data_IF_153800057411
#
_entry.id   IF_153800057411
#
_cell.length_a   1.000
_cell.length_b   1.000
_cell.length_c   1.000
_cell.angle_alpha   90.00
_cell.angle_beta   90.00
_cell.angle_gamma   90.00
#
_symmetry.space_group_name_H-M   'P 1'
#
loop_
_entity.id
_entity.type
_entity.pdbx_description
1 polymer ?
2 non-polymer ?
3 non-polymer ?
4 non-polymer ?
5 non-polymer ?
6 water ?
#
# COMPACT_ATOMS: atom_id res chain seq x y z
N UNK A 21 14.56 4.17 20.65
CA UNK A 21 14.01 4.72 19.42
C UNK A 21 13.45 3.60 18.55
N UNK A 22 12.19 3.72 18.15
CA UNK A 22 11.59 2.70 17.31
C UNK A 22 12.27 2.60 15.94
N UNK A 23 12.39 1.38 15.44
CA UNK A 23 12.81 1.06 14.10
C UNK A 23 12.03 1.91 13.09
N UNK A 24 12.68 2.34 12.01
CA UNK A 24 11.96 2.98 10.91
C UNK A 24 11.03 1.96 10.26
N UNK A 25 9.96 2.44 9.65
CA UNK A 25 9.12 1.55 8.85
C UNK A 25 9.98 0.86 7.80
N UNK A 26 9.66 -0.41 7.51
CA UNK A 26 10.33 -1.14 6.44
C UNK A 26 9.48 -1.12 5.18
N UNK A 27 8.27 -0.58 5.27
CA UNK A 27 7.34 -0.60 4.15
C UNK A 27 6.56 0.70 4.11
N UNK A 28 6.40 1.26 2.91
CA UNK A 28 5.59 2.46 2.73
C UNK A 28 4.69 2.30 1.52
N UNK A 29 3.42 2.68 1.66
CA UNK A 29 2.43 2.51 0.60
C UNK A 29 1.86 3.88 0.29
N UNK A 30 2.00 4.30 -0.97
CA UNK A 30 1.73 5.68 -1.36
C UNK A 30 0.52 5.74 -2.28
N UNK A 31 -0.46 6.56 -1.91
CA UNK A 31 -1.65 6.75 -2.73
C UNK A 31 -1.37 7.72 -3.88
N UNK A 32 -0.77 7.21 -4.95
CA UNK A 32 -0.41 8.10 -6.07
C UNK A 32 -1.64 8.48 -6.88
N UNK A 33 -2.71 7.72 -6.74
CA UNK A 33 -4.00 8.08 -7.33
C UNK A 33 -5.07 7.42 -6.48
N UNK A 34 -6.19 8.10 -6.30
CA UNK A 34 -7.17 7.64 -5.33
C UNK A 34 -8.17 6.64 -5.91
N UNK A 35 -8.35 6.67 -7.22
CA UNK A 35 -9.49 5.99 -7.85
C UNK A 35 -9.18 4.61 -8.42
N UNK A 36 -10.23 3.81 -8.52
CA UNK A 36 -10.14 2.48 -9.09
C UNK A 36 -11.24 2.32 -10.13
N UNK A 37 -11.05 1.39 -11.05
CA UNK A 37 -12.09 1.08 -12.03
C UNK A 37 -13.09 0.02 -11.56
N UNK A 38 -12.80 -0.60 -10.43
CA UNK A 38 -13.66 -1.65 -9.89
C UNK A 38 -14.36 -1.22 -8.60
N UNK A 39 -15.33 -2.04 -8.17
CA UNK A 39 -16.02 -1.84 -6.90
C UNK A 39 -16.26 -3.19 -6.22
N UNK A 40 -15.17 -3.88 -5.93
CA UNK A 40 -15.23 -5.21 -5.31
C UNK A 40 -16.09 -5.23 -4.06
N UNK A 41 -16.89 -6.27 -3.88
CA UNK A 41 -17.77 -6.34 -2.72
C UNK A 41 -17.01 -6.38 -1.40
N UNK A 42 -15.76 -6.83 -1.46
CA UNK A 42 -14.91 -6.93 -0.26
C UNK A 42 -13.98 -5.73 -0.15
N UNK A 43 -14.30 -4.64 -0.84
CA UNK A 43 -13.51 -3.42 -0.75
C UNK A 43 -14.39 -2.24 -0.35
N UNK A 44 -13.88 -1.33 0.49
CA UNK A 44 -14.68 -0.16 0.84
C UNK A 44 -15.13 0.67 -0.36
N UNK A 45 -14.47 0.51 -1.52
CA UNK A 45 -14.94 1.21 -2.72
C UNK A 45 -16.38 0.83 -3.10
N UNK A 46 -16.82 -0.34 -2.65
CA UNK A 46 -18.16 -0.78 -2.95
C UNK A 46 -19.22 -0.05 -2.13
N UNK A 47 -18.79 0.59 -1.03
CA UNK A 47 -19.75 1.21 -0.11
C UNK A 47 -19.44 2.65 0.30
N UNK A 48 -18.25 3.15 -0.02
CA UNK A 48 -17.88 4.53 0.35
C UNK A 48 -16.98 5.12 -0.72
N UNK A 49 -16.73 6.42 -0.62
CA UNK A 49 -15.77 7.06 -1.50
C UNK A 49 -14.61 7.55 -0.64
N UNK A 50 -13.41 7.57 -1.22
CA UNK A 50 -12.25 8.13 -0.53
C UNK A 50 -12.48 9.61 -0.19
N UNK A 51 -12.05 10.03 1.00
CA UNK A 51 -12.29 11.40 1.44
C UNK A 51 -11.29 12.38 0.82
N UNK A 52 -10.25 11.82 0.22
CA UNK A 52 -9.30 12.58 -0.60
C UNK A 52 -9.31 11.95 -1.96
N UNK A 53 -9.36 12.76 -3.02
CA UNK A 53 -9.41 12.21 -4.37
C UNK A 53 -8.47 12.94 -5.31
N UNK A 54 -8.11 12.28 -6.41
CA UNK A 54 -7.24 12.89 -7.39
C UNK A 54 -5.96 12.10 -7.54
N UNK A 55 -4.98 12.71 -8.18
CA UNK A 55 -3.69 12.08 -8.38
C UNK A 55 -2.68 12.90 -7.59
N UNK A 56 -1.63 12.26 -7.07
CA UNK A 56 -0.67 12.98 -6.26
C UNK A 56 0.06 14.06 -7.05
N UNK A 57 0.12 15.25 -6.48
CA UNK A 57 0.90 16.36 -7.03
C UNK A 57 2.35 15.89 -7.22
N UNK A 58 2.91 16.04 -8.43
CA UNK A 58 4.31 15.63 -8.61
C UNK A 58 5.28 16.24 -7.60
N UNK A 59 5.02 17.48 -7.16
CA UNK A 59 5.90 18.10 -6.19
C UNK A 59 5.82 17.42 -4.84
N UNK A 60 4.65 16.88 -4.51
CA UNK A 60 4.50 16.18 -3.23
C UNK A 60 5.22 14.84 -3.28
N UNK A 61 5.11 14.13 -4.42
CA UNK A 61 5.84 12.88 -4.57
C UNK A 61 7.34 13.14 -4.47
N UNK A 62 7.81 14.24 -5.08
CA UNK A 62 9.21 14.63 -4.97
C UNK A 62 9.62 14.87 -3.52
N UNK A 63 8.79 15.61 -2.79
CA UNK A 63 9.04 15.81 -1.36
C UNK A 63 9.19 14.47 -0.64
N UNK A 64 8.30 13.53 -0.91
CA UNK A 64 8.39 12.21 -0.28
C UNK A 64 9.69 11.51 -0.66
N UNK A 65 10.07 11.58 -1.93
CA UNK A 65 11.32 10.97 -2.36
C UNK A 65 12.52 11.62 -1.69
N UNK A 66 12.51 12.94 -1.55
CA UNK A 66 13.60 13.62 -0.86
C UNK A 66 13.70 13.13 0.58
N UNK A 67 12.56 12.95 1.25
CA UNK A 67 12.59 12.54 2.64
C UNK A 67 13.04 11.09 2.78
N UNK A 68 12.54 10.21 1.92
CA UNK A 68 12.98 8.82 2.01
C UNK A 68 14.47 8.71 1.68
N UNK A 69 14.92 9.48 0.70
CA UNK A 69 16.34 9.52 0.38
C UNK A 69 17.19 9.90 1.59
N UNK A 70 16.74 10.90 2.34
CA UNK A 70 17.51 11.44 3.47
C UNK A 70 17.66 10.39 4.58
N UNK A 71 16.83 9.35 4.53
CA UNK A 71 16.83 8.28 5.52
C UNK A 71 17.49 7.01 4.97
N UNK A 72 18.02 7.10 3.74
CA UNK A 72 18.56 5.92 3.07
C UNK A 72 17.52 4.80 3.05
N UNK A 73 16.26 5.14 2.81
CA UNK A 73 15.20 4.14 2.85
C UNK A 73 15.51 3.00 1.88
N UNK A 74 15.50 1.78 2.39
CA UNK A 74 15.82 0.62 1.58
C UNK A 74 14.81 -0.51 1.73
N UNK A 75 13.62 -0.19 2.21
CA UNK A 75 12.55 -1.18 2.32
C UNK A 75 11.63 -1.21 1.11
N UNK A 76 10.42 -1.73 1.31
CA UNK A 76 9.47 -1.85 0.22
C UNK A 76 8.70 -0.55 0.04
N UNK A 77 8.54 -0.12 -1.21
CA UNK A 77 7.61 0.96 -1.51
C UNK A 77 6.57 0.48 -2.50
N UNK A 78 5.30 0.75 -2.20
CA UNK A 78 4.21 0.39 -3.08
C UNK A 78 3.38 1.62 -3.37
N UNK A 79 2.46 1.48 -4.30
CA UNK A 79 1.83 2.64 -4.95
C UNK A 79 0.31 2.60 -4.95
N UNK A 80 -0.27 2.03 -3.90
CA UNK A 80 -1.73 1.93 -3.81
C UNK A 80 -2.19 2.20 -2.37
N UNK A 81 -3.45 2.61 -2.26
CA UNK A 81 -4.16 2.62 -0.99
C UNK A 81 -5.47 1.87 -1.32
N UNK A 82 -6.44 2.55 -1.94
CA UNK A 82 -7.68 1.93 -2.42
C UNK A 82 -8.03 2.35 -3.83
N UNK A 83 -7.01 2.39 -4.68
CA UNK A 83 -7.19 2.74 -6.07
C UNK A 83 -6.37 1.77 -6.90
N UNK A 84 -6.38 1.96 -8.22
CA UNK A 84 -5.66 1.09 -9.12
C UNK A 84 -4.47 1.89 -9.65
N UNK A 85 -3.25 1.50 -9.27
CA UNK A 85 -2.07 2.30 -9.63
C UNK A 85 -1.89 2.47 -11.13
N UNK A 86 -2.30 1.51 -11.94
CA UNK A 86 -2.11 1.66 -13.38
C UNK A 86 -2.98 2.76 -13.98
N UNK A 87 -3.94 3.28 -13.21
CA UNK A 87 -4.67 4.47 -13.62
C UNK A 87 -3.90 5.78 -13.36
N UNK A 88 -2.82 5.73 -12.58
CA UNK A 88 -2.06 6.96 -12.31
C UNK A 88 -1.34 7.45 -13.55
N UNK A 89 -1.68 8.65 -14.01
CA UNK A 89 -1.13 9.13 -15.27
C UNK A 89 0.38 9.36 -15.14
N UNK A 90 0.82 9.66 -13.93
CA UNK A 90 2.24 9.88 -13.68
C UNK A 90 2.95 8.64 -13.11
N UNK A 91 2.40 7.45 -13.30
CA UNK A 91 3.03 6.28 -12.68
C UNK A 91 4.48 6.11 -13.15
N UNK A 92 4.70 6.22 -14.47
CA UNK A 92 6.05 6.07 -15.03
C UNK A 92 7.00 7.06 -14.36
N UNK A 93 6.57 8.31 -14.24
CA UNK A 93 7.39 9.34 -13.62
C UNK A 93 7.74 8.96 -12.19
N UNK A 94 6.71 8.52 -11.45
CA UNK A 94 6.89 8.23 -10.03
C UNK A 94 7.77 7.01 -9.82
N UNK A 95 7.61 5.98 -10.64
CA UNK A 95 8.49 4.81 -10.51
C UNK A 95 9.95 5.19 -10.85
N UNK A 96 10.12 5.95 -11.93
CA UNK A 96 11.46 6.43 -12.29
C UNK A 96 12.09 7.25 -11.18
N UNK A 97 11.32 8.15 -10.57
CA UNK A 97 11.85 8.93 -9.45
C UNK A 97 12.21 8.05 -8.25
N UNK A 98 11.46 6.97 -8.04
CA UNK A 98 11.77 6.04 -6.95
C UNK A 98 13.17 5.49 -7.14
N UNK A 99 13.44 5.00 -8.34
CA UNK A 99 14.77 4.47 -8.67
C UNK A 99 15.90 5.51 -8.53
N UNK A 100 15.60 6.75 -8.91
CA UNK A 100 16.57 7.84 -8.80
C UNK A 100 16.88 8.21 -7.35
N UNK A 101 15.85 8.33 -6.51
CA UNK A 101 16.05 8.85 -5.16
C UNK A 101 16.40 7.79 -4.13
N UNK A 102 15.76 6.63 -4.25
CA UNK A 102 15.94 5.53 -3.30
C UNK A 102 16.17 4.22 -4.04
N UNK A 103 17.33 4.12 -4.72
CA UNK A 103 17.72 2.97 -5.54
C UNK A 103 17.83 1.67 -4.73
N UNK A 104 18.05 1.78 -3.42
CA UNK A 104 18.10 0.60 -2.57
C UNK A 104 16.74 0.05 -2.16
N UNK A 105 15.68 0.83 -2.37
CA UNK A 105 14.33 0.39 -2.03
C UNK A 105 13.83 -0.65 -3.02
N UNK A 106 12.80 -1.39 -2.60
CA UNK A 106 12.19 -2.45 -3.41
C UNK A 106 10.79 -2.02 -3.86
N UNK A 107 10.67 -1.54 -5.11
CA UNK A 107 9.33 -1.12 -5.57
C UNK A 107 8.43 -2.28 -5.99
N UNK A 108 7.26 -2.36 -5.37
CA UNK A 108 6.33 -3.44 -5.65
C UNK A 108 4.97 -2.86 -5.97
N UNK A 109 4.41 -3.22 -7.12
CA UNK A 109 3.07 -2.75 -7.48
C UNK A 109 2.03 -3.80 -7.16
N UNK A 110 1.03 -3.44 -6.36
CA UNK A 110 -0.19 -4.24 -6.27
C UNK A 110 -1.18 -3.64 -7.28
N UNK A 111 -1.82 -4.49 -8.07
CA UNK A 111 -2.70 -4.02 -9.15
C UNK A 111 -3.77 -5.04 -9.43
N UNK A 112 -4.92 -4.57 -9.90
CA UNK A 112 -5.97 -5.51 -10.32
C UNK A 112 -5.65 -6.10 -11.70
N UNK A 113 -4.59 -5.58 -12.34
CA UNK A 113 -4.14 -6.14 -13.60
C UNK A 113 -4.99 -5.83 -14.83
N UNK A 114 -6.09 -5.11 -14.65
CA UNK A 114 -7.03 -4.90 -15.74
C UNK A 114 -6.40 -4.08 -16.88
N UNK A 115 -5.41 -3.28 -16.55
CA UNK A 115 -4.70 -2.43 -17.51
C UNK A 115 -3.31 -2.94 -17.80
N UNK A 116 -2.98 -4.12 -17.27
CA UNK A 116 -1.60 -4.58 -17.33
C UNK A 116 -1.32 -5.39 -18.60
N UNK A 117 -0.75 -4.74 -19.60
CA UNK A 117 -0.32 -5.41 -20.82
C UNK A 117 1.14 -5.81 -20.67
N UNK A 118 1.63 -6.62 -21.60
CA UNK A 118 3.04 -7.00 -21.57
C UNK A 118 3.93 -5.76 -21.68
N UNK A 119 3.57 -4.85 -22.58
CA UNK A 119 4.35 -3.64 -22.78
C UNK A 119 4.38 -2.84 -21.48
N UNK A 120 3.23 -2.72 -20.83
CA UNK A 120 3.14 -1.95 -19.60
C UNK A 120 4.00 -2.58 -18.51
N UNK A 121 3.91 -3.88 -18.38
CA UNK A 121 4.71 -4.62 -17.41
C UNK A 121 6.19 -4.37 -17.65
N UNK A 122 6.62 -4.47 -18.90
CA UNK A 122 8.04 -4.32 -19.22
C UNK A 122 8.55 -2.89 -19.01
N UNK A 123 7.73 -1.90 -19.34
CA UNK A 123 8.12 -0.50 -19.09
C UNK A 123 8.33 -0.29 -17.59
N UNK A 124 7.39 -0.81 -16.81
CA UNK A 124 7.42 -0.60 -15.37
C UNK A 124 8.61 -1.32 -14.73
N UNK A 125 8.90 -2.53 -15.19
CA UNK A 125 10.06 -3.25 -14.68
C UNK A 125 11.34 -2.50 -15.00
N UNK A 126 11.46 -2.03 -16.23
CA UNK A 126 12.64 -1.25 -16.64
C UNK A 126 12.83 0.00 -15.77
N UNK A 127 11.72 0.64 -15.40
CA UNK A 127 11.80 1.84 -14.56
C UNK A 127 12.12 1.50 -13.11
N UNK A 128 11.88 0.26 -12.70
CA UNK A 128 12.29 -0.16 -11.37
C UNK A 128 11.40 -1.11 -10.58
N UNK A 129 10.21 -1.40 -11.10
CA UNK A 129 9.33 -2.32 -10.39
C UNK A 129 9.98 -3.70 -10.27
N UNK A 130 10.04 -4.23 -9.07
CA UNK A 130 10.68 -5.52 -8.87
C UNK A 130 9.70 -6.69 -8.81
N UNK A 131 8.45 -6.40 -8.46
CA UNK A 131 7.43 -7.44 -8.38
C UNK A 131 6.07 -6.81 -8.58
N UNK A 132 5.15 -7.57 -9.18
CA UNK A 132 3.78 -7.13 -9.33
C UNK A 132 2.93 -8.12 -8.54
N UNK A 133 2.09 -7.61 -7.65
CA UNK A 133 1.12 -8.46 -6.96
C UNK A 133 -0.19 -8.23 -7.69
N UNK A 134 -0.58 -9.16 -8.56
CA UNK A 134 -1.74 -8.98 -9.43
C UNK A 134 -2.89 -9.85 -8.95
N UNK A 135 -4.04 -9.24 -8.72
CA UNK A 135 -5.22 -10.00 -8.30
C UNK A 135 -6.33 -9.93 -9.34
N UNK A 136 -6.79 -11.08 -9.78
CA UNK A 136 -8.06 -11.20 -10.52
C UNK A 136 -9.20 -11.09 -9.52
N UNK A 137 -10.02 -10.05 -9.65
CA UNK A 137 -11.04 -9.76 -8.66
C UNK A 137 -12.40 -10.28 -9.06
N UNK A 138 -13.35 -10.15 -8.16
CA UNK A 138 -14.71 -10.62 -8.46
C UNK A 138 -15.26 -9.88 -9.67
N UNK A 139 -15.97 -10.60 -10.52
CA UNK A 139 -16.54 -9.98 -11.69
C UNK A 139 -15.79 -10.37 -12.95
N UNK A 140 -15.73 -9.43 -13.89
CA UNK A 140 -15.16 -9.66 -15.20
C UNK A 140 -13.75 -10.20 -15.17
N UNK A 141 -13.51 -11.28 -15.92
CA UNK A 141 -12.18 -11.82 -16.12
C UNK A 141 -11.38 -10.79 -16.93
N UNK A 142 -10.21 -10.41 -16.45
CA UNK A 142 -9.43 -9.40 -17.16
C UNK A 142 -8.56 -9.98 -18.28
N UNK A 143 -8.06 -9.11 -19.14
CA UNK A 143 -7.24 -9.53 -20.27
C UNK A 143 -5.84 -10.00 -19.82
N UNK A 144 -5.44 -9.65 -18.60
CA UNK A 144 -4.13 -10.07 -18.11
C UNK A 144 -4.00 -11.60 -18.06
N UNK A 145 -5.13 -12.28 -17.98
CA UNK A 145 -5.08 -13.73 -17.99
C UNK A 145 -4.25 -14.22 -19.19
N UNK A 146 -4.64 -13.80 -20.38
CA UNK A 146 -3.97 -14.24 -21.59
C UNK A 146 -2.57 -13.66 -21.73
N UNK A 147 -2.38 -12.45 -21.23
CA UNK A 147 -1.06 -11.84 -21.24
C UNK A 147 -0.10 -12.65 -20.39
N UNK A 148 -0.54 -12.94 -19.16
CA UNK A 148 0.28 -13.71 -18.23
C UNK A 148 0.64 -15.06 -18.84
N UNK A 149 -0.36 -15.75 -19.37
CA UNK A 149 -0.09 -17.06 -19.99
C UNK A 149 0.95 -17.02 -21.11
N UNK A 150 1.19 -15.86 -21.69
CA UNK A 150 2.13 -15.73 -22.81
C UNK A 150 3.46 -15.09 -22.41
N UNK A 151 3.59 -14.70 -21.14
CA UNK A 151 4.81 -14.01 -20.70
C UNK A 151 6.03 -14.93 -20.74
N UNK A 152 7.16 -14.37 -21.13
CA UNK A 152 8.43 -15.06 -21.04
C UNK A 152 8.71 -15.25 -19.56
N UNK A 153 9.52 -16.25 -19.22
CA UNK A 153 9.75 -16.60 -17.83
C UNK A 153 10.27 -15.45 -16.97
N UNK A 154 11.16 -14.65 -17.52
CA UNK A 154 11.80 -13.57 -16.77
C UNK A 154 10.77 -12.53 -16.33
N UNK A 155 9.76 -12.33 -17.16
CA UNK A 155 8.68 -11.42 -16.81
C UNK A 155 7.73 -12.12 -15.85
N UNK A 156 7.45 -13.38 -16.13
CA UNK A 156 6.49 -14.16 -15.36
C UNK A 156 6.92 -14.31 -13.91
N UNK A 157 8.23 -14.48 -13.71
CA UNK A 157 8.81 -14.63 -12.39
C UNK A 157 8.61 -13.37 -11.53
N UNK A 158 8.32 -12.24 -12.19
CA UNK A 158 8.14 -10.99 -11.47
C UNK A 158 6.70 -10.77 -11.03
N UNK A 159 5.82 -11.71 -11.38
CA UNK A 159 4.41 -11.58 -11.07
C UNK A 159 3.98 -12.63 -10.04
N UNK A 160 3.33 -12.17 -8.97
CA UNK A 160 2.56 -13.04 -8.10
C UNK A 160 1.10 -12.89 -8.54
N UNK A 161 0.53 -13.94 -9.14
CA UNK A 161 -0.81 -13.83 -9.71
C UNK A 161 -1.82 -14.50 -8.78
N UNK A 162 -2.65 -13.69 -8.12
CA UNK A 162 -3.61 -14.17 -7.14
C UNK A 162 -5.02 -14.09 -7.69
N UNK A 163 -5.91 -14.95 -7.20
CA UNK A 163 -7.34 -14.78 -7.37
C UNK A 163 -7.87 -14.17 -6.09
N UNK A 164 -8.99 -13.46 -6.17
CA UNK A 164 -9.51 -12.89 -4.94
C UNK A 164 -9.86 -13.98 -3.93
N UNK A 165 -10.17 -15.18 -4.41
CA UNK A 165 -10.44 -16.30 -3.52
C UNK A 165 -9.23 -16.77 -2.70
N UNK A 166 -8.03 -16.29 -3.04
CA UNK A 166 -6.81 -16.64 -2.31
C UNK A 166 -6.57 -15.68 -1.16
N UNK A 167 -7.24 -14.54 -1.19
CA UNK A 167 -7.02 -13.51 -0.18
C UNK A 167 -7.60 -13.95 1.15
N UNK A 168 -6.94 -13.54 2.24
CA UNK A 168 -7.54 -13.64 3.56
C UNK A 168 -8.26 -12.33 3.77
N UNK A 169 -9.57 -12.34 3.55
CA UNK A 169 -10.37 -11.11 3.54
C UNK A 169 -10.45 -10.42 4.91
N UNK A 170 -10.03 -9.17 4.94
CA UNK A 170 -10.15 -8.35 6.13
C UNK A 170 -11.39 -7.47 5.98
N UNK A 171 -12.00 -7.09 7.10
CA UNK A 171 -13.17 -6.22 7.06
C UNK A 171 -12.76 -4.76 6.92
N UNK A 172 -11.47 -4.55 6.66
CA UNK A 172 -10.93 -3.21 6.49
C UNK A 172 -11.27 -2.29 7.66
N UNK A 173 -10.79 -2.66 8.86
CA UNK A 173 -11.02 -1.84 10.04
C UNK A 173 -12.48 -1.77 10.42
N UNK A 174 -13.25 -2.79 10.05
CA UNK A 174 -14.65 -2.87 10.44
C UNK A 174 -15.61 -2.15 9.51
N UNK A 175 -15.10 -1.65 8.40
CA UNK A 175 -15.96 -1.02 7.41
C UNK A 175 -16.90 -2.01 6.73
N UNK A 176 -16.38 -3.20 6.45
CA UNK A 176 -17.15 -4.19 5.72
C UNK A 176 -17.88 -5.19 6.62
N UNK A 177 -19.21 -5.21 6.58
CA UNK A 177 -19.98 -6.07 7.48
C UNK A 177 -20.20 -7.47 6.91
N UNK A 178 -20.10 -7.60 5.60
CA UNK A 178 -20.30 -8.89 4.95
C UNK A 178 -19.10 -9.82 5.11
N UNK A 179 -18.11 -9.39 5.89
CA UNK A 179 -16.91 -10.17 6.13
C UNK A 179 -16.78 -10.58 7.60
N UNK A 180 -16.91 -11.88 7.87
CA UNK A 180 -16.86 -12.39 9.23
C UNK A 180 -15.48 -12.27 9.88
N UNK A 185 0.27 -14.94 19.00
CA UNK A 185 0.20 -13.50 18.75
C UNK A 185 -1.21 -12.96 19.01
N UNK A 186 -2.20 -13.85 18.93
CA UNK A 186 -3.58 -13.48 19.16
C UNK A 186 -3.95 -12.20 18.40
N UNK A 187 -4.45 -11.21 19.12
CA UNK A 187 -4.80 -9.92 18.52
C UNK A 187 -3.72 -8.84 18.34
N UNK A 188 -2.49 -9.18 18.65
CA UNK A 188 -1.40 -8.31 18.36
C UNK A 188 -1.45 -7.80 16.94
N UNK A 189 -0.90 -6.62 16.69
CA UNK A 189 -0.75 -6.15 15.31
C UNK A 189 0.54 -5.39 15.18
N UNK A 190 1.31 -5.68 14.12
CA UNK A 190 2.56 -5.00 13.88
C UNK A 190 2.51 -4.01 12.72
N UNK A 191 1.36 -3.84 12.08
CA UNK A 191 1.33 -2.93 10.94
C UNK A 191 1.94 -1.55 11.27
N UNK A 192 1.46 -0.90 12.35
CA UNK A 192 2.01 0.43 12.67
C UNK A 192 3.43 0.43 13.20
N UNK A 193 4.00 -0.75 13.46
CA UNK A 193 5.42 -0.82 13.81
C UNK A 193 6.28 -0.92 12.54
N UNK A 194 5.68 -1.37 11.44
CA UNK A 194 6.43 -1.73 10.24
C UNK A 194 6.12 -0.91 9.00
N UNK A 195 4.97 -0.26 8.98
CA UNK A 195 4.42 0.29 7.74
C UNK A 195 3.80 1.66 7.93
N UNK A 196 3.93 2.50 6.91
CA UNK A 196 3.25 3.79 6.86
C UNK A 196 2.53 3.92 5.52
N UNK A 197 1.37 4.58 5.55
CA UNK A 197 0.66 4.94 4.32
C UNK A 197 0.75 6.44 4.13
N UNK A 198 0.98 6.90 2.90
CA UNK A 198 0.91 8.31 2.58
C UNK A 198 -0.25 8.52 1.61
N UNK A 199 -1.26 9.29 2.02
CA UNK A 199 -2.43 9.53 1.18
C UNK A 199 -2.10 10.53 0.08
N UNK A 200 -3.02 10.67 -0.86
CA UNK A 200 -2.76 11.48 -2.05
C UNK A 200 -2.44 12.94 -1.70
N UNK A 201 -2.98 13.42 -0.58
CA UNK A 201 -2.67 14.78 -0.10
C UNK A 201 -1.51 14.84 0.89
N UNK A 202 -0.85 13.71 1.15
CA UNK A 202 0.37 13.70 1.95
C UNK A 202 0.15 13.37 3.41
N UNK A 203 -1.06 12.96 3.76
CA UNK A 203 -1.31 12.56 5.13
C UNK A 203 -0.80 11.17 5.44
N UNK A 204 -0.19 11.01 6.62
CA UNK A 204 0.42 9.75 6.97
C UNK A 204 -0.48 8.97 7.91
N UNK A 205 -0.81 7.74 7.52
CA UNK A 205 -1.65 6.87 8.32
C UNK A 205 -0.81 5.70 8.83
N UNK A 206 -1.22 5.08 9.94
CA UNK A 206 -0.42 4.01 10.54
C UNK A 206 -0.77 2.63 9.99
N UNK A 207 -1.73 2.55 9.07
CA UNK A 207 -2.17 1.25 8.59
C UNK A 207 -2.93 1.40 7.30
N UNK A 208 -2.81 0.43 6.43
CA UNK A 208 -3.53 0.44 5.16
C UNK A 208 -5.04 0.21 5.34
N UNK A 209 -5.50 -0.18 6.53
CA UNK A 209 -6.94 -0.38 6.77
C UNK A 209 -7.65 0.94 7.04
N UNK A 210 -6.89 2.04 7.17
CA UNK A 210 -7.46 3.30 7.65
C UNK A 210 -8.10 4.11 6.52
N UNK A 211 -9.03 3.48 5.81
CA UNK A 211 -9.67 4.08 4.64
C UNK A 211 -10.30 5.43 4.97
N UNK A 212 -10.81 5.56 6.20
CA UNK A 212 -11.48 6.79 6.61
C UNK A 212 -10.57 7.77 7.34
N UNK A 213 -9.28 7.46 7.40
CA UNK A 213 -8.27 8.37 7.96
C UNK A 213 -8.61 8.79 9.39
N UNK A 214 -8.89 7.80 10.23
CA UNK A 214 -9.20 8.02 11.64
C UNK A 214 -7.95 8.33 12.43
N UNK A 215 -6.80 8.01 11.85
CA UNK A 215 -5.56 8.15 12.58
C UNK A 215 -4.46 8.87 11.81
N UNK A 216 -4.79 10.05 11.28
CA UNK A 216 -3.78 10.87 10.61
C UNK A 216 -2.70 11.26 11.61
N UNK A 217 -1.45 10.97 11.26
CA UNK A 217 -0.33 11.15 12.17
C UNK A 217 0.42 12.47 11.90
N UNK A 218 0.22 13.01 10.70
CA UNK A 218 0.92 14.20 10.26
C UNK A 218 0.84 14.27 8.75
N UNK A 219 1.41 15.32 8.18
CA UNK A 219 1.43 15.50 6.74
C UNK A 219 2.84 15.80 6.28
N UNK A 220 3.32 15.08 5.27
CA UNK A 220 4.73 15.17 4.87
C UNK A 220 5.07 16.50 4.21
N UNK A 221 4.04 17.28 3.87
CA UNK A 221 4.27 18.61 3.34
C UNK A 221 4.57 19.60 4.46
N UNK A 222 4.25 19.20 5.70
CA UNK A 222 4.41 20.07 6.86
C UNK A 222 5.54 19.61 7.76
N UNK A 223 5.81 18.30 7.78
CA UNK A 223 6.82 17.71 8.64
C UNK A 223 7.52 16.57 7.92
N UNK A 224 8.77 16.31 8.29
CA UNK A 224 9.52 15.20 7.72
C UNK A 224 8.85 13.90 8.20
N UNK A 225 8.72 12.93 7.30
CA UNK A 225 8.07 11.67 7.66
C UNK A 225 8.78 10.98 8.83
N UNK A 226 10.08 11.22 8.99
CA UNK A 226 10.79 10.61 10.11
C UNK A 226 10.27 11.15 11.43
N UNK A 227 10.07 12.47 11.49
CA UNK A 227 9.54 13.09 12.69
C UNK A 227 8.10 12.65 12.96
N UNK A 228 7.33 12.47 11.89
CA UNK A 228 5.96 11.97 12.05
C UNK A 228 5.99 10.55 12.61
N UNK A 229 6.78 9.69 11.96
CA UNK A 229 6.95 8.31 12.39
C UNK A 229 7.31 8.19 13.87
N UNK A 230 8.12 9.12 14.36
CA UNK A 230 8.63 9.06 15.71
C UNK A 230 7.88 9.93 16.71
N UNK A 231 6.79 10.55 16.29
CA UNK A 231 6.06 11.42 17.21
C UNK A 231 5.32 10.62 18.28
N UNK A 232 4.79 11.30 19.29
CA UNK A 232 4.14 10.61 20.40
C UNK A 232 2.91 9.80 19.96
N UNK A 233 2.11 10.37 19.08
CA UNK A 233 0.88 9.70 18.64
C UNK A 233 1.20 8.37 17.97
N UNK A 234 2.19 8.39 17.07
CA UNK A 234 2.55 7.22 16.29
C UNK A 234 3.26 6.20 17.18
N UNK A 235 4.18 6.67 18.01
CA UNK A 235 4.91 5.80 18.92
C UNK A 235 3.98 5.11 19.92
N UNK A 236 3.04 5.88 20.47
CA UNK A 236 2.09 5.32 21.42
C UNK A 236 1.17 4.31 20.74
N UNK A 237 0.70 4.63 19.54
CA UNK A 237 -0.21 3.76 18.81
C UNK A 237 0.45 2.42 18.49
N UNK A 238 1.70 2.44 18.02
CA UNK A 238 2.34 1.19 17.62
C UNK A 238 2.63 0.29 18.82
N UNK A 239 2.98 0.88 19.94
CA UNK A 239 3.18 0.11 21.17
C UNK A 239 1.88 -0.54 21.62
N UNK A 240 0.81 0.25 21.63
CA UNK A 240 -0.53 -0.20 21.96
C UNK A 240 -0.97 -1.42 21.12
N UNK A 241 -0.75 -1.33 19.82
CA UNK A 241 -1.19 -2.42 18.94
C UNK A 241 -0.28 -3.63 19.02
N UNK A 242 1.01 -3.39 19.26
CA UNK A 242 1.95 -4.48 19.46
C UNK A 242 1.51 -5.33 20.65
N UNK A 243 0.94 -4.67 21.65
CA UNK A 243 0.43 -5.35 22.84
C UNK A 243 -0.98 -5.94 22.66
N UNK A 244 -1.59 -5.67 21.50
CA UNK A 244 -2.87 -6.28 21.14
C UNK A 244 -4.09 -5.54 21.64
N UNK A 245 -3.93 -4.27 22.01
CA UNK A 245 -5.02 -3.50 22.58
C UNK A 245 -5.85 -2.81 21.50
N UNK A 246 -6.41 -3.61 20.60
CA UNK A 246 -7.26 -3.10 19.52
C UNK A 246 -8.45 -2.33 20.08
N UNK A 247 -8.96 -2.77 21.24
CA UNK A 247 -10.13 -2.14 21.85
C UNK A 247 -9.95 -0.68 22.21
N UNK A 248 -8.71 -0.20 22.22
CA UNK A 248 -8.43 1.17 22.63
C UNK A 248 -8.46 2.17 21.47
N UNK A 249 -8.86 1.70 20.29
CA UNK A 249 -8.84 2.54 19.08
C UNK A 249 -10.09 2.37 18.24
N UNK A 250 -10.67 3.48 17.79
CA UNK A 250 -11.80 3.44 16.86
C UNK A 250 -11.42 2.76 15.55
N UNK A 251 -10.16 2.86 15.16
CA UNK A 251 -9.68 2.23 13.93
C UNK A 251 -9.65 0.71 14.09
N UNK A 252 -9.02 0.25 15.17
CA UNK A 252 -8.73 -1.18 15.36
C UNK A 252 -9.79 -2.00 16.07
N UNK A 253 -10.70 -1.36 16.80
CA UNK A 253 -11.54 -2.13 17.73
C UNK A 253 -12.33 -3.25 17.06
N UNK A 254 -12.79 -3.03 15.83
CA UNK A 254 -13.55 -4.06 15.14
C UNK A 254 -12.75 -4.71 14.01
N UNK A 255 -11.45 -4.42 13.95
CA UNK A 255 -10.61 -4.94 12.88
C UNK A 255 -10.31 -6.42 13.05
N UNK A 256 -10.53 -7.21 12.00
CA UNK A 256 -10.27 -8.65 12.06
C UNK A 256 -8.98 -9.07 11.37
N UNK A 257 -8.16 -8.09 10.99
CA UNK A 257 -6.94 -8.40 10.24
C UNK A 257 -5.83 -8.86 11.17
N UNK A 258 -5.40 -10.11 11.03
CA UNK A 258 -4.29 -10.64 11.80
C UNK A 258 -3.13 -11.11 10.92
N UNK A 259 -2.99 -10.50 9.75
CA UNK A 259 -1.98 -10.92 8.79
C UNK A 259 -0.56 -10.38 9.05
N UNK A 260 -0.43 -9.36 9.90
CA UNK A 260 0.87 -8.73 10.12
C UNK A 260 1.16 -8.74 11.60
N UNK A 261 1.84 -9.79 12.07
CA UNK A 261 2.13 -9.93 13.49
C UNK A 261 3.62 -10.14 13.85
N UNK A 262 4.51 -9.93 12.88
CA UNK A 262 5.93 -9.96 13.17
C UNK A 262 6.56 -8.65 12.73
N UNK A 263 7.85 -8.51 13.01
CA UNK A 263 8.59 -7.29 12.79
C UNK A 263 9.13 -7.18 11.36
N UNK A 264 8.91 -8.23 10.56
CA UNK A 264 9.60 -8.36 9.28
C UNK A 264 8.98 -7.61 8.11
N UNK A 265 9.84 -7.05 7.26
CA UNK A 265 9.43 -6.51 5.98
C UNK A 265 8.83 -7.63 5.13
N UNK A 266 7.73 -7.35 4.45
CA UNK A 266 7.16 -8.34 3.53
C UNK A 266 6.95 -7.72 2.14
N UNK A 267 6.86 -8.59 1.12
CA UNK A 267 6.40 -8.18 -0.19
C UNK A 267 4.87 -8.09 -0.20
N UNK A 268 4.21 -9.18 0.21
CA UNK A 268 2.76 -9.20 0.38
C UNK A 268 2.44 -10.23 1.44
N UNK A 269 1.26 -10.10 2.04
CA UNK A 269 0.71 -11.19 2.86
C UNK A 269 -0.65 -11.42 2.25
N UNK A 270 -1.19 -12.65 2.39
CA UNK A 270 -2.49 -12.93 1.76
C UNK A 270 -3.59 -12.20 2.53
#
# INVERSE_FOLDING_TARGET
MGSSHHHHHHSSGLVPRGSHMDKLFSMIEVEVNSQCNRTCWYCPNSVSKRKETGEMDPALYKTLMEQLSSLDFAGRISFHFYGEPLLCKNLDLFVGMTTEYIPRARPIIYTNGDFLTEKRLQTLTELGIQKFIVTQHAGAKHKFRGVYDQLAGADKEKVVYLDHSDLVLSNRGGILDNIPQASKANMSCMVPSNLAVVTVLGNVLPCFEDFNQKMVMGNIGEQHISDIWHNDKFTSFRKMLKEGHRGKSDLCKNCNNVSVQTEEQYDYVL
#
